data_IF_432648704500
#
_entry.id   IF_432648704500
#
_cell.length_a   1.000
_cell.length_b   1.000
_cell.length_c   1.000
_cell.angle_alpha   90.00
_cell.angle_beta   90.00
_cell.angle_gamma   90.00
#
_symmetry.space_group_name_H-M   'P 1'
#
loop_
_entity.id
_entity.type
_entity.pdbx_description
1 polymer ?
#
# COMPACT_ATOMS: atom_id res chain seq x y z
N UNK A 1 0.21 4.53 12.82
CA UNK A 1 2.05 4.99 11.46
C UNK A 1 1.51 4.41 10.28
N UNK A 2 1.78 5.74 8.92
CA UNK A 2 1.24 5.82 8.05
C UNK A 2 1.56 4.74 7.14
N UNK A 3 0.86 3.73 6.59
CA UNK A 3 1.41 2.75 5.74
C UNK A 3 1.97 3.60 4.62
N UNK A 4 3.35 2.80 4.69
CA UNK A 4 4.48 3.13 3.73
C UNK A 4 3.76 2.84 1.78
N UNK A 5 3.74 3.83 1.30
CA UNK A 5 2.88 3.54 -0.14
C UNK A 5 4.10 3.80 -1.49
N UNK A 6 3.37 3.57 -2.74
CA UNK A 6 3.95 3.97 -3.99
C UNK A 6 4.08 5.45 -3.75
N UNK A 7 3.57 6.35 -3.81
CA UNK A 7 3.62 7.64 -3.67
C UNK A 7 4.42 8.39 -2.62
N UNK A 8 4.64 7.20 -1.72
CA UNK A 8 6.46 7.91 -1.20
C UNK A 8 7.33 7.37 -1.56
N UNK A 9 7.19 6.07 -1.83
CA UNK A 9 8.43 5.59 -2.84
C UNK A 9 9.12 6.32 -3.94
N UNK A 10 7.82 6.96 -4.83
CA UNK A 10 7.83 8.22 -5.80
C UNK A 10 8.44 8.92 -5.21
N UNK A 11 8.19 9.84 -4.46
CA UNK A 11 9.26 10.75 -3.35
C UNK A 11 10.32 10.79 -3.62
N UNK A 12 10.28 9.48 -3.00
CA UNK A 12 11.82 9.85 -2.51
C UNK A 12 12.90 9.49 -3.76
N UNK A 13 12.37 8.72 -5.25
CA UNK A 13 12.97 8.76 -6.05
C UNK A 13 13.11 9.71 -6.92
N UNK A 14 11.97 10.83 -6.76
CA UNK A 14 11.69 12.01 -7.65
C UNK A 14 13.00 13.17 -7.27
N UNK A 15 13.81 13.42 -8.42
CA UNK A 15 14.92 14.45 -8.29
C UNK A 15 16.09 13.79 -7.06
N UNK A 16 16.89 12.47 -7.29
CA UNK A 16 17.85 12.24 -6.31
C UNK A 16 19.19 13.38 -6.12
N UNK A 17 19.63 13.95 -5.37
CA UNK A 17 20.53 14.44 -5.37
C UNK A 17 22.15 13.71 -4.73
N UNK A 18 23.16 13.83 -5.29
CA UNK A 18 24.39 12.63 -4.96
C UNK A 18 25.10 13.84 -4.10
N UNK A 19 25.94 12.75 -2.93
CA UNK A 19 25.37 11.39 -3.12
C UNK A 19 24.24 10.91 -2.04
N UNK A 20 23.36 9.77 -2.51
CA UNK A 20 22.22 9.37 -1.74
C UNK A 20 23.02 8.33 -1.39
N UNK A 21 22.43 8.52 0.26
CA UNK A 21 22.33 7.21 1.42
C UNK A 21 21.63 6.14 1.41
N UNK A 22 21.34 5.33 1.62
CA UNK A 22 20.36 4.26 2.05
C UNK A 22 20.82 3.17 2.83
N UNK A 23 20.27 3.35 4.32
CA UNK A 23 20.50 2.40 5.36
C UNK A 23 19.24 1.11 5.38
N UNK A 24 19.56 0.06 5.66
CA UNK A 24 18.73 -0.69 5.85
C UNK A 24 19.36 -1.60 7.36
N UNK A 25 18.07 -1.37 8.11
CA UNK A 25 18.54 -2.54 9.20
C UNK A 25 17.70 -3.10 10.05
N UNK A 26 18.09 -4.87 9.87
CA UNK A 26 16.84 -5.14 10.93
C UNK A 26 16.59 -4.65 12.44
N UNK A 27 15.61 -4.71 13.11
CA UNK A 27 15.13 -4.02 14.47
C UNK A 27 14.13 -5.54 15.37
N UNK A 28 15.29 -5.69 16.35
CA UNK A 28 14.74 -6.76 17.30
C UNK A 28 13.51 -6.15 18.09
N UNK A 29 12.27 -6.98 18.46
CA UNK A 29 10.90 -6.45 18.64
C UNK A 29 10.97 -6.91 20.21
N UNK A 30 11.92 -7.67 20.83
CA UNK A 30 11.51 -7.81 22.51
C UNK A 30 12.14 -9.06 22.53
N UNK A 31 12.78 -8.76 24.31
CA UNK A 31 13.79 -8.95 24.74
C UNK A 31 15.42 -8.85 24.95
N UNK A 32 16.46 -9.43 25.49
CA UNK A 32 17.76 -8.95 25.54
C UNK A 32 18.08 -8.37 24.54
N UNK A 33 18.02 -8.92 23.18
CA UNK A 33 18.28 -9.04 21.90
C UNK A 33 18.18 -7.22 21.55
N UNK A 34 16.88 -6.71 21.98
CA UNK A 34 16.81 -5.39 21.45
C UNK A 34 17.90 -3.88 21.73
N UNK A 35 18.35 -4.08 23.23
CA UNK A 35 20.29 -3.55 23.04
C UNK A 35 21.03 -3.56 21.90
N UNK A 36 20.58 -4.86 21.18
CA UNK A 36 21.24 -4.59 19.96
C UNK A 36 21.25 -3.88 18.79
N UNK A 37 20.13 -3.20 18.79
CA UNK A 37 19.62 -2.64 17.68
C UNK A 37 20.84 -1.13 17.57
N UNK A 38 20.81 -0.46 18.88
CA UNK A 38 21.61 0.74 19.13
C UNK A 38 22.89 0.51 18.16
N UNK A 39 23.77 -0.83 18.47
CA UNK A 39 24.78 -1.16 18.31
C UNK A 39 24.88 -1.38 17.02
N UNK A 40 24.10 -2.40 16.38
CA UNK A 40 24.12 -3.01 14.88
C UNK A 40 24.02 -0.77 14.07
N UNK A 41 22.94 -0.24 14.55
CA UNK A 41 22.89 1.16 14.15
C UNK A 41 24.22 1.85 14.08
N UNK A 42 24.67 1.88 15.08
CA UNK A 42 26.08 2.97 14.90
C UNK A 42 26.93 1.91 14.23
N UNK A 43 27.05 0.78 14.25
CA UNK A 43 27.98 0.12 12.81
C UNK A 43 27.83 0.70 11.02
N UNK A 44 26.41 0.45 11.06
CA UNK A 44 25.87 0.87 10.33
C UNK A 44 26.10 2.42 9.78
N UNK A 45 25.75 3.30 10.41
CA UNK A 45 26.84 4.68 10.38
C UNK A 45 28.04 5.02 10.08
N UNK A 46 28.73 4.18 10.79
CA UNK A 46 30.40 3.98 10.62
C UNK A 46 30.25 3.23 8.88
N UNK A 47 29.63 2.39 8.49
CA UNK A 47 30.05 1.52 7.49
C UNK A 47 29.54 2.92 6.30
N UNK A 48 28.99 3.63 6.13
CA UNK A 48 27.75 4.92 4.93
C UNK A 48 29.27 5.74 5.71
N UNK A 49 29.41 6.36 6.42
CA UNK A 49 31.02 7.06 6.62
C UNK A 49 32.09 6.63 5.53
N UNK A 50 32.45 5.42 5.88
CA UNK A 50 33.74 4.79 5.24
C UNK A 50 33.14 5.35 3.76
N UNK A 51 32.28 4.52 3.04
CA UNK A 51 32.10 4.68 2.08
C UNK A 51 31.64 5.87 1.07
N UNK A 52 31.03 6.73 2.16
CA UNK A 52 31.47 8.75 1.42
C UNK A 52 32.42 8.71 1.29
N UNK A 53 33.47 8.53 2.46
CA UNK A 53 35.08 8.77 2.14
C UNK A 53 35.77 8.19 1.30
N UNK A 54 35.28 7.62 0.51
CA UNK A 54 35.40 7.13 -0.86
C UNK A 54 35.36 7.67 -1.93
N UNK A 55 34.02 8.40 -1.83
CA UNK A 55 33.48 8.90 -3.15
C UNK A 55 34.50 10.29 -3.29
N UNK A 56 35.16 10.69 -2.32
CA UNK A 56 35.98 11.90 -2.08
C UNK A 56 35.41 13.31 -1.75
N UNK A 57 34.29 13.07 -1.00
CA UNK A 57 33.91 13.80 -0.09
C UNK A 57 34.94 14.79 1.22
N UNK A 58 34.32 15.62 1.72
CA UNK A 58 35.93 15.71 2.79
C UNK A 58 34.95 14.94 4.08
N UNK A 59 35.85 14.36 4.64
CA UNK A 59 35.34 14.11 6.10
C UNK A 59 34.19 14.47 6.85
N UNK A 60 34.48 16.02 6.74
CA UNK A 60 33.32 17.07 7.45
C UNK A 60 32.37 17.32 7.25
N UNK A 61 32.42 16.92 5.47
CA UNK A 61 31.16 17.14 4.73
C UNK A 61 29.67 15.15 5.04
N UNK A 62 30.85 14.47 5.04
CA UNK A 62 30.50 12.99 4.82
C UNK A 62 29.71 13.09 6.71
N UNK A 63 30.42 13.38 7.30
CA UNK A 63 29.55 13.93 8.87
C UNK A 63 28.55 14.79 9.31
N UNK A 64 28.07 15.82 8.40
CA UNK A 64 27.74 16.64 8.51
C UNK A 64 26.15 16.08 7.37
N UNK A 65 26.70 15.23 6.69
CA UNK A 65 25.58 14.33 5.74
C UNK A 65 24.52 13.30 6.78
N UNK A 66 25.50 13.07 7.32
CA UNK A 66 24.86 11.68 8.36
C UNK A 66 24.87 12.06 9.43
N UNK A 67 24.58 13.34 10.09
CA UNK A 67 24.34 13.97 11.23
C UNK A 67 22.91 13.60 11.85
N UNK A 68 21.82 13.89 10.79
CA UNK A 68 20.13 13.77 11.21
C UNK A 68 20.36 12.29 11.87
N UNK A 69 20.73 11.22 10.77
CA UNK A 69 20.53 9.72 11.36
C UNK A 69 21.11 9.72 12.62
N UNK A 70 22.18 9.94 12.85
CA UNK A 70 22.96 9.95 13.96
C UNK A 70 22.18 10.77 15.20
N UNK A 71 21.40 11.37 14.87
CA UNK A 71 20.46 12.45 16.10
C UNK A 71 19.26 11.15 16.63
N UNK A 72 19.11 10.29 15.55
CA UNK A 72 17.83 9.15 15.95
C UNK A 72 18.36 8.11 17.16
N UNK A 73 19.79 8.32 17.49
CA UNK A 73 20.30 7.07 18.75
C UNK A 73 19.98 7.76 19.64
N UNK A 74 18.55 7.69 20.38
CA UNK A 74 18.08 8.10 21.47
C UNK A 74 17.02 7.02 21.94
N UNK A 75 17.10 6.97 23.49
CA UNK A 75 16.34 5.80 24.18
C UNK A 75 14.61 6.13 23.58
N UNK A 76 14.16 6.97 23.08
CA UNK A 76 12.73 6.67 22.97
C UNK A 76 12.43 5.99 21.68
N UNK A 77 13.46 6.55 20.57
CA UNK A 77 13.71 5.79 19.62
C UNK A 77 14.07 4.11 19.36
N UNK A 78 14.56 3.81 20.41
CA UNK A 78 14.36 2.61 19.92
C UNK A 78 13.77 1.70 21.16
N UNK A 79 12.48 2.33 21.66
CA UNK A 79 11.54 1.94 22.03
C UNK A 79 10.63 1.31 21.14
N UNK A 80 10.79 1.94 20.05
CA UNK A 80 9.82 1.78 18.66
C UNK A 80 9.72 0.50 18.35
N UNK A 81 8.86 -0.78 18.51
CA UNK A 81 8.45 -1.69 17.94
C UNK A 81 8.01 -2.42 16.93
N UNK A 82 9.13 -2.00 15.69
CA UNK A 82 8.98 -2.46 14.72
C UNK A 82 10.34 -3.07 14.03
N UNK A 83 9.96 -4.35 13.31
CA UNK A 83 10.73 -5.25 12.57
C UNK A 83 11.86 -4.40 11.81
N UNK A 84 12.36 -3.33 11.03
CA UNK A 84 12.90 -3.31 10.02
C UNK A 84 12.72 -1.73 10.24
N UNK A 85 14.20 -1.05 9.99
CA UNK A 85 14.16 0.67 10.14
C UNK A 85 15.25 0.79 8.45
N UNK A 86 14.35 1.56 7.83
CA UNK A 86 14.67 2.36 6.87
C UNK A 86 15.28 3.76 6.64
N UNK A 87 16.79 4.25 6.31
CA UNK A 87 17.02 5.58 6.64
C UNK A 87 17.53 5.81 4.74
N UNK A 88 17.03 7.14 4.51
CA UNK A 88 17.27 8.04 3.33
C UNK A 88 18.33 9.10 3.66
N UNK A 89 18.99 9.34 3.05
CA UNK A 89 19.67 10.75 3.28
C UNK A 89 20.67 11.30 1.99
N UNK A 90 20.32 12.54 1.67
CA UNK A 90 20.83 13.35 1.02
C UNK A 90 21.15 14.44 1.08
N UNK A 91 22.07 16.01 0.38
CA UNK A 91 22.48 17.07 1.01
C UNK A 91 21.35 17.71 1.05
N UNK A 92 19.77 17.49 0.79
CA UNK A 92 18.24 18.06 1.14
C UNK A 92 17.54 17.38 1.50
N UNK A 93 18.12 15.82 1.80
CA UNK A 93 16.52 15.09 2.36
C UNK A 93 16.68 13.97 3.47
N UNK A 94 16.23 13.88 4.54
CA UNK A 94 16.17 13.43 5.36
C UNK A 94 14.81 13.04 5.51
N UNK A 95 15.07 11.34 5.27
CA UNK A 95 13.57 10.24 5.32
C UNK A 95 14.27 8.92 6.40
N UNK A 96 13.13 8.67 7.35
CA UNK A 96 13.47 6.81 8.30
C UNK A 96 11.79 6.47 7.78
N UNK A 97 11.85 5.39 7.79
CA UNK A 97 10.97 4.63 7.97
C UNK A 97 11.03 3.08 9.15
N UNK A 98 10.36 3.09 9.71
CA UNK A 98 10.52 2.21 10.92
C UNK A 98 9.16 1.08 10.59
N UNK A 99 9.50 -0.11 9.94
CA UNK A 99 8.57 -0.87 9.10
C UNK A 99 8.33 -2.15 9.84
N UNK A 100 6.96 -2.84 9.28
CA UNK A 100 6.36 -3.92 9.79
C UNK A 100 7.17 -5.03 9.40
N UNK A 101 8.10 -4.82 8.34
CA UNK A 101 9.24 -6.20 7.53
C UNK A 101 10.75 -5.60 8.40
N UNK A 102 11.21 -7.35 8.39
CA UNK A 102 12.61 -7.27 8.56
C UNK A 102 13.57 -6.82 7.37
N UNK A 103 14.62 -6.05 7.30
CA UNK A 103 15.58 -6.03 6.19
C UNK A 103 16.51 -6.83 6.10
N UNK A 104 17.53 -7.17 5.46
CA UNK A 104 18.93 -7.19 5.58
C UNK A 104 19.66 -6.27 5.98
N UNK A 105 20.91 -6.23 7.01
CA UNK A 105 21.31 -5.73 7.16
C UNK A 105 22.00 -5.14 5.57
N UNK A 106 22.15 -3.64 5.44
CA UNK A 106 22.65 -2.79 3.81
C UNK A 106 22.91 -1.80 4.30
N UNK A 107 24.29 -1.49 3.86
CA UNK A 107 24.48 -0.02 3.19
C UNK A 107 24.63 0.20 1.64
N UNK A 108 24.17 1.67 1.13
CA UNK A 108 24.47 2.01 -0.31
C UNK A 108 24.29 3.48 -0.29
N UNK A 109 25.65 3.59 -1.00
CA UNK A 109 26.04 4.96 -1.91
C UNK A 109 25.94 5.00 -2.89
N UNK A 110 25.28 5.85 -3.50
CA UNK A 110 24.78 6.05 -5.01
C UNK A 110 24.39 7.40 -5.74
N UNK A 111 24.18 7.18 -6.94
CA UNK A 111 23.27 8.14 -7.45
C UNK A 111 21.92 9.02 -7.00
N UNK A 112 21.36 7.16 -7.03
CA UNK A 112 20.28 7.36 -6.67
C UNK A 112 19.81 6.51 -5.06
N UNK A 113 18.43 6.66 -4.67
CA UNK A 113 18.38 5.88 -3.38
C UNK A 113 18.14 4.28 -3.62
N UNK A 114 18.62 3.01 -3.03
CA UNK A 114 18.63 1.56 -3.46
C UNK A 114 17.34 1.54 -2.92
N UNK A 115 16.35 1.20 -3.65
CA UNK A 115 14.51 1.42 -3.08
C UNK A 115 14.39 -0.41 -3.50
N UNK A 116 15.27 -1.39 -3.91
CA UNK A 116 14.89 -2.97 -4.61
C UNK A 116 14.31 -3.40 -2.42
N UNK A 117 14.83 -3.58 -1.36
CA UNK A 117 14.19 -3.93 -0.32
C UNK A 117 13.09 -3.63 0.04
N UNK A 118 12.41 -2.14 -0.79
CA UNK A 118 11.30 -2.08 0.14
C UNK A 118 9.98 -2.52 -1.03
N UNK A 119 10.58 -2.57 -1.79
CA UNK A 119 9.46 -3.43 -3.32
C UNK A 119 8.09 -4.72 -2.13
N UNK A 120 8.68 -5.44 -1.23
CA UNK A 120 7.80 -6.50 -0.53
C UNK A 120 6.41 -5.33 0.01
N UNK A 121 6.86 -4.15 0.51
CA UNK A 121 5.66 -3.50 1.01
C UNK A 121 5.12 -2.84 0.23
N UNK A 122 5.54 -2.46 -1.69
CA UNK A 122 4.50 -1.76 -2.30
C UNK A 122 3.95 -2.71 -3.83
N UNK A 123 4.60 -4.25 -3.31
CA UNK A 123 4.38 -4.95 -4.46
C UNK A 123 3.85 -6.23 -4.08
N UNK A 124 2.86 -6.31 -4.43
CA UNK A 124 2.33 -7.92 -3.93
C UNK A 124 1.23 -7.83 -2.51
N UNK A 125 1.58 -6.73 -1.50
CA UNK A 125 1.00 -6.33 -0.31
C UNK A 125 -0.38 -6.10 -0.08
N UNK A 126 -0.88 -6.02 -1.67
CA UNK A 126 -2.40 -6.07 -1.94
C UNK A 126 -2.85 -5.24 -0.53
N UNK A 127 -3.21 -3.58 -1.12
CA UNK A 127 -3.67 -2.91 -0.10
C UNK A 127 -5.12 -3.33 -0.18
N UNK A 128 -5.75 -3.51 0.76
CA UNK A 128 -7.38 -4.12 1.02
C UNK A 128 -7.71 -2.78 1.78
N UNK A 129 -9.61 -2.78 2.07
CA UNK A 129 -10.02 -1.69 3.26
C UNK A 129 -10.88 -2.92 3.90
N UNK A 130 -10.99 -2.94 5.09
CA UNK A 130 -12.10 -3.49 5.90
C UNK A 130 -13.07 -2.69 6.54
N UNK A 131 -14.05 -2.54 6.04
CA UNK A 131 -15.62 -1.77 6.53
C UNK A 131 -16.09 -2.67 8.22
N UNK A 132 -15.69 -2.55 9.17
CA UNK A 132 -16.33 -2.95 10.67
C UNK A 132 -17.45 -2.47 10.33
N UNK A 133 -19.01 -2.91 10.47
CA UNK A 133 -19.93 -2.61 10.48
C UNK A 133 -20.39 -3.12 11.68
N UNK A 134 -20.98 -2.45 12.90
CA UNK A 134 -22.30 -2.87 14.09
C UNK A 134 -23.42 -1.48 13.41
N UNK A 135 -24.39 -2.30 14.11
CA UNK A 135 -25.35 -0.76 14.54
C UNK A 135 -24.73 0.27 15.30
N UNK A 136 -23.86 0.03 16.22
CA UNK A 136 -23.48 1.10 17.43
C UNK A 136 -21.89 2.01 16.91
N UNK A 137 -21.17 1.12 15.80
CA UNK A 137 -20.36 2.13 15.60
C UNK A 137 -19.82 1.54 14.31
N UNK A 138 -19.07 2.42 13.62
CA UNK A 138 -18.39 1.74 12.30
C UNK A 138 -17.16 2.06 11.85
N UNK A 139 -16.21 1.48 11.33
CA UNK A 139 -15.09 1.91 11.16
C UNK A 139 -14.53 1.46 9.73
N UNK A 140 -13.62 2.34 9.55
CA UNK A 140 -13.05 1.75 8.19
C UNK A 140 -11.30 1.37 8.32
N UNK A 141 -11.13 0.89 8.24
CA UNK A 141 -9.47 0.15 8.49
C UNK A 141 -8.89 0.01 6.59
N UNK A 142 -7.19 0.44 6.99
CA UNK A 142 -6.52 0.20 5.25
C UNK A 142 -6.14 -1.02 5.99
N UNK A 143 -5.66 -1.76 5.17
CA UNK A 143 -4.64 -3.50 5.00
C UNK A 143 -3.54 -3.31 4.27
N UNK A 144 -2.75 -3.79 4.74
CA UNK A 144 -1.96 -4.52 3.46
C UNK A 144 -1.68 -5.91 4.18
N UNK A 145 -0.76 -7.25 4.12
CA UNK A 145 -0.03 -8.28 4.22
C UNK A 145 0.07 -8.00 5.58
N UNK A 146 1.10 -6.87 6.22
CA UNK A 146 1.57 -6.74 7.51
C UNK A 146 1.29 -6.11 8.13
N UNK A 147 0.35 -4.97 8.53
CA UNK A 147 -0.68 -4.59 8.97
C UNK A 147 -1.19 -3.72 8.46
N UNK A 148 -2.28 -3.18 9.70
CA UNK A 148 -3.62 -2.65 9.15
C UNK A 148 -3.81 -1.63 10.25
N UNK A 149 -4.44 -0.21 9.87
CA UNK A 149 -4.72 0.97 10.14
C UNK A 149 -5.83 1.52 9.99
N UNK A 150 -6.45 2.26 11.28
CA UNK A 150 -7.81 2.81 11.36
C UNK A 150 -8.05 4.09 10.29
N UNK A 151 -8.74 4.17 9.01
CA UNK A 151 -8.68 5.42 8.19
C UNK A 151 -9.87 6.12 8.90
N UNK A 152 -9.25 7.48 8.84
CA UNK A 152 -10.78 8.46 9.05
C UNK A 152 -11.37 8.84 7.99
N UNK A 153 -12.68 8.95 8.26
CA UNK A 153 -13.79 8.98 6.77
C UNK A 153 -14.61 10.10 7.48
N UNK A 154 -14.76 11.16 6.55
CA UNK A 154 -15.44 12.29 6.81
C UNK A 154 -16.76 12.40 6.50
N UNK A 155 -18.24 12.77 7.74
CA UNK A 155 -18.92 12.44 7.92
C UNK A 155 -19.55 10.62 7.86
N UNK A 156 -18.27 10.02 8.36
CA UNK A 156 -19.03 8.32 8.13
C UNK A 156 -19.92 8.36 9.58
N UNK A 157 -21.31 8.43 9.74
CA UNK A 157 -22.29 7.83 10.92
C UNK A 157 -21.39 6.73 11.47
N UNK A 158 -21.45 6.99 12.87
CA UNK A 158 -21.41 6.68 14.18
C UNK A 158 -22.06 5.14 14.53
N UNK A 159 -23.74 5.63 14.77
CA UNK A 159 -24.41 4.67 14.77
C UNK A 159 -25.72 4.45 13.64
N UNK A 160 -26.54 3.77 13.91
CA UNK A 160 -27.85 3.32 13.76
C UNK A 160 -29.03 5.00 14.44
N UNK A 161 -28.78 5.21 15.68
CA UNK A 161 -29.59 5.82 16.44
C UNK A 161 -29.34 6.83 16.05
N UNK A 162 -28.15 7.53 15.63
CA UNK A 162 -27.55 8.88 15.03
C UNK A 162 -28.08 8.99 13.97
N UNK A 163 -28.12 8.25 12.93
CA UNK A 163 -28.62 8.20 11.50
C UNK A 163 -29.91 8.31 11.69
N UNK A 164 -30.92 7.96 12.27
CA UNK A 164 -32.34 7.99 12.04
C UNK A 164 -32.55 9.13 12.67
N UNK A 165 -32.25 9.84 13.97
CA UNK A 165 -32.39 11.27 14.61
C UNK A 165 -31.98 12.12 13.26
N UNK A 166 -30.79 12.18 12.70
CA UNK A 166 -30.31 13.50 11.55
C UNK A 166 -31.59 12.88 10.50
N UNK A 167 -32.37 11.60 10.25
CA UNK A 167 -33.04 12.06 9.21
C UNK A 167 -34.73 12.40 9.78
N UNK A 168 -35.07 11.99 11.02
CA UNK A 168 -36.02 12.60 11.73
C UNK A 168 -36.06 14.08 11.75
N UNK A 169 -34.92 14.89 12.36
CA UNK A 169 -34.78 16.11 11.78
C UNK A 169 -34.87 16.78 10.67
N UNK A 170 -34.66 15.86 9.62
CA UNK A 170 -34.76 16.53 8.36
C UNK A 170 -36.08 16.50 7.69
N UNK A 171 -36.77 15.53 8.00
CA UNK A 171 -37.85 15.20 7.62
C UNK A 171 -39.03 16.29 7.96
N UNK A 172 -38.57 16.61 9.49
CA UNK A 172 -39.52 17.95 10.23
C UNK A 172 -39.51 18.94 10.03
N UNK A 173 -37.58 19.30 9.39
CA UNK A 173 -37.51 20.84 8.82
C UNK A 173 -38.32 20.60 7.60
N UNK A 174 -38.44 19.55 6.65
CA UNK A 174 -39.48 19.56 5.49
C UNK A 174 -40.31 19.52 5.59
N UNK A 175 -40.89 19.19 6.74
CA UNK A 175 -42.44 19.18 6.82
C UNK A 175 -42.98 20.50 7.40
N UNK A 176 -41.99 21.90 7.61
CA UNK A 176 -42.26 22.71 8.01
C UNK A 176 -42.18 23.84 6.66
N UNK A 177 -41.22 23.36 6.20
CA UNK A 177 -41.30 24.05 4.51
C UNK A 177 -42.37 23.60 3.65
N UNK A 178 -43.50 22.58 3.69
CA UNK A 178 -44.39 22.26 2.78
C UNK A 178 -45.19 22.76 3.25
N UNK A 179 -45.89 23.48 4.36
CA UNK A 179 -47.16 23.81 4.77
C UNK A 179 -47.31 25.43 3.88
N UNK A 180 -47.67 25.41 2.82
CA UNK A 180 -47.92 27.13 2.36
C UNK A 180 -49.46 26.49 2.62
N UNK A 181 -50.08 27.85 3.13
CA UNK A 181 -51.40 27.72 3.64
C UNK A 181 -52.18 27.40 2.63
N UNK A 182 -53.48 26.87 2.76
CA UNK A 182 -54.94 26.65 2.28
C UNK A 182 -55.27 25.19 1.69
N UNK A 183 -55.81 24.96 1.98
CA UNK A 183 -57.59 23.69 1.14
C UNK A 183 -58.05 23.11 2.81
N UNK A 184 -59.26 22.78 2.34
CA UNK A 184 -60.16 22.31 3.08
C UNK A 184 -60.62 20.85 2.79
N UNK A 185 -60.58 19.81 3.70
CA UNK A 185 -61.32 18.82 3.35
C UNK A 185 -61.66 17.54 3.00
N UNK A 186 -61.42 16.42 3.47
CA UNK A 186 -62.19 15.66 3.07
C UNK A 186 -61.74 14.42 2.10
N UNK A 187 -61.08 13.36 2.49
CA UNK A 187 -61.81 11.55 2.53
C UNK A 187 -60.59 10.62 2.69
N UNK A 188 -61.29 9.82 3.64
CA UNK A 188 -60.60 8.76 4.01
C UNK A 188 -60.94 7.49 2.36
N UNK A 189 -59.85 7.15 2.72
CA UNK A 189 -59.94 5.90 2.04
C UNK A 189 -58.65 5.20 2.91
N UNK A 190 -59.01 3.96 3.17
CA UNK A 190 -58.39 3.05 3.82
C UNK A 190 -57.97 1.97 2.49
N UNK A 191 -56.77 1.47 1.92
CA UNK A 191 -56.66 0.12 1.01
C UNK A 191 -55.80 0.19 0.48
N UNK A 192 -54.03 -0.21 0.80
CA UNK A 192 -53.91 -1.33 0.12
C UNK A 192 -52.41 -2.11 0.56
N UNK A 193 -52.74 -3.36 0.84
CA UNK A 193 -51.95 -4.56 0.44
C UNK A 193 -50.63 -4.12 2.10
N UNK A 194 -51.24 -5.41 2.96
CA UNK A 194 -50.26 -5.76 3.86
C UNK A 194 -49.58 -7.03 3.49
N UNK A 195 -48.70 -6.96 2.83
CA UNK A 195 -47.87 -8.31 3.09
C UNK A 195 -47.94 -9.01 4.32
N UNK A 196 -47.53 -9.95 4.42
CA UNK A 196 -47.53 -10.72 5.68
C UNK A 196 -46.06 -10.59 6.12
N UNK A 197 -45.56 -9.53 6.74
CA UNK A 197 -44.64 -9.37 7.24
C UNK A 197 -44.84 -8.34 8.85
N UNK A 198 -44.11 -8.97 10.13
CA UNK A 198 -44.05 -8.07 11.16
C UNK A 198 -43.98 -6.61 10.78
N UNK A 199 -44.33 -5.80 10.82
CA UNK A 199 -44.40 -3.96 11.01
C UNK A 199 -43.00 -3.82 11.40
N UNK A 200 -43.03 -4.30 12.61
CA UNK A 200 -41.95 -3.71 13.38
C UNK A 200 -40.48 -4.46 13.01
N UNK A 201 -40.50 -5.13 12.33
CA UNK A 201 -39.18 -5.74 11.42
C UNK A 201 -39.06 -5.59 10.05
N UNK A 202 -40.06 -5.09 9.41
CA UNK A 202 -40.05 -4.50 7.96
C UNK A 202 -39.39 -3.16 8.01
N UNK A 203 -39.87 -2.11 9.17
CA UNK A 203 -39.29 -1.30 9.83
C UNK A 203 -37.63 -1.15 10.08
N UNK A 204 -37.61 -1.93 10.93
CA UNK A 204 -36.21 -2.17 10.97
C UNK A 204 -35.39 -2.59 9.90
N UNK A 205 -35.26 -3.43 9.08
CA UNK A 205 -34.48 -3.43 8.21
C UNK A 205 -34.65 -2.53 7.33
N UNK A 206 -35.54 -1.56 7.21
CA UNK A 206 -35.25 -0.23 6.31
C UNK A 206 -34.62 0.36 7.41
N UNK A 207 -34.81 0.84 8.21
CA UNK A 207 -33.66 1.93 9.02
C UNK A 207 -32.17 1.35 9.02
N UNK A 208 -32.09 -0.03 9.04
CA UNK A 208 -30.70 -0.42 8.89
C UNK A 208 -30.45 0.28 7.35
N UNK A 209 -31.08 -0.10 5.98
CA UNK A 209 -30.70 -0.33 4.92
C UNK A 209 -30.77 1.53 5.00
N UNK A 210 -31.25 2.14 5.38
CA UNK A 210 -30.87 3.51 5.29
C UNK A 210 -29.74 4.03 5.88
N UNK A 211 -28.87 3.23 7.41
CA UNK A 211 -28.07 3.64 7.87
C UNK A 211 -26.93 3.02 6.80
N UNK A 212 -27.00 1.81 5.82
CA UNK A 212 -25.73 1.25 5.28
C UNK A 212 -25.93 2.15 4.01
N UNK A 213 -27.00 2.85 3.54
CA UNK A 213 -26.80 3.95 2.33
C UNK A 213 -25.58 5.48 2.95
N UNK A 214 -26.18 5.61 4.40
CA UNK A 214 -25.65 6.79 4.58
C UNK A 214 -23.73 6.30 4.74
N UNK A 215 -23.33 5.47 5.20
CA UNK A 215 -22.16 4.72 5.30
C UNK A 215 -21.99 4.44 4.09
N UNK A 216 -22.07 4.17 3.15
CA UNK A 216 -22.08 3.97 1.64
C UNK A 216 -21.67 5.13 0.76
N UNK A 217 -22.26 6.60 1.09
CA UNK A 217 -22.14 7.87 0.33
C UNK A 217 -20.94 8.58 1.08
N UNK A 218 -20.68 8.43 2.75
CA UNK A 218 -19.56 8.73 3.19
C UNK A 218 -18.35 7.61 2.77
N UNK A 219 -18.61 6.62 2.32
CA UNK A 219 -17.32 5.63 2.27
C UNK A 219 -16.81 6.13 0.23
N UNK A 220 -18.27 6.18 -0.40
CA UNK A 220 -17.74 6.58 -1.63
C UNK A 220 -16.94 7.74 -2.03
N UNK A 221 -17.09 8.64 -1.14
CA UNK A 221 -15.90 9.66 -1.55
C UNK A 221 -14.90 9.54 -1.31
N UNK A 222 -14.18 8.81 -0.16
CA UNK A 222 -12.85 8.46 0.52
C UNK A 222 -12.04 7.42 -0.09
N UNK A 223 -12.71 6.23 -0.98
CA UNK A 223 -12.37 5.03 -1.94
C UNK A 223 -12.49 5.75 -3.44
N UNK A 224 -12.77 6.84 -3.71
CA UNK A 224 -13.30 7.74 -5.05
C UNK A 224 -11.94 7.07 -6.07
N UNK A 225 -11.76 6.20 -6.86
CA UNK A 225 -10.71 5.43 -8.10
C UNK A 225 -9.52 4.98 -7.48
N UNK A 226 -9.90 4.48 -5.80
CA UNK A 226 -9.16 3.24 -5.25
C UNK A 226 -9.72 1.68 -6.10
N UNK A 227 -9.10 0.70 -6.48
CA UNK A 227 -9.16 -0.30 -6.82
C UNK A 227 -9.17 -1.25 -5.75
N UNK A 228 -8.75 -1.25 -4.99
CA UNK A 228 -8.20 -2.36 -3.44
C UNK A 228 -9.86 -3.29 -3.22
N UNK A 229 -9.49 -4.13 -2.70
CA UNK A 229 -10.54 -4.78 -2.42
C UNK A 229 -11.45 -4.40 -1.20
N UNK A 230 -12.55 -4.14 -0.89
CA UNK A 230 -13.32 -3.88 0.17
C UNK A 230 -13.75 -5.12 1.22
N UNK A 231 -13.71 -5.23 2.48
CA UNK A 231 -13.87 -6.81 3.18
C UNK A 231 -15.30 -6.06 4.04
N UNK A 232 -16.26 -6.53 4.30
CA UNK A 232 -17.38 -6.62 5.27
C UNK A 232 -16.87 -7.11 6.70
N UNK A 233 -16.32 -6.67 7.38
CA UNK A 233 -16.26 -7.52 8.84
C UNK A 233 -17.84 -7.17 10.09
N UNK A 234 -18.83 -8.06 10.43
CA UNK A 234 -19.51 -7.75 10.97
C UNK A 234 -20.30 -8.82 11.33
N UNK A 235 -21.57 -8.54 11.87
CA UNK A 235 -22.57 -9.44 12.39
C UNK A 235 -23.39 -9.87 11.39
N UNK A 236 -23.94 -11.35 11.08
CA UNK A 236 -24.14 -12.19 9.88
C UNK A 236 -25.42 -11.36 8.88
N UNK A 237 -26.06 -10.68 9.82
CA UNK A 237 -27.43 -9.97 9.22
C UNK A 237 -27.42 -8.99 8.52
N UNK A 238 -26.06 -8.07 8.91
CA UNK A 238 -26.04 -6.44 8.65
C UNK A 238 -25.20 -6.93 7.19
N UNK A 239 -24.20 -7.61 7.13
CA UNK A 239 -23.77 -8.03 5.70
C UNK A 239 -24.20 -7.80 4.59
N UNK A 240 -25.27 -8.86 4.34
CA UNK A 240 -26.25 -8.78 3.22
C UNK A 240 -26.85 -7.56 2.66
N UNK A 241 -27.06 -6.55 4.21
CA UNK A 241 -28.02 -5.23 3.75
C UNK A 241 -27.17 -4.30 3.38
N UNK A 242 -25.88 -4.43 3.97
CA UNK A 242 -24.92 -3.31 3.29
C UNK A 242 -24.38 -3.24 2.00
N UNK A 243 -24.67 -5.07 1.30
CA UNK A 243 -24.85 -5.28 -0.34
C UNK A 243 -25.38 -4.79 -1.12
N UNK A 244 -26.40 -4.49 -0.68
CA UNK A 244 -28.13 -3.85 -1.47
C UNK A 244 -27.62 -2.73 -1.17
N UNK A 245 -26.95 -1.67 -0.53
CA UNK A 245 -26.90 -0.51 -0.47
C UNK A 245 -24.92 0.07 -1.11
N UNK A 246 -24.52 -0.79 -1.26
CA UNK A 246 -22.93 -0.49 -1.44
C UNK A 246 -23.19 -0.38 -2.69
N UNK A 247 -22.23 0.68 -3.60
CA UNK A 247 -21.97 1.51 -4.89
C UNK A 247 -20.25 1.30 -5.24
N UNK A 248 -19.32 0.45 -4.18
CA UNK A 248 -18.04 0.60 -4.64
C UNK A 248 -18.30 -1.10 -5.26
N UNK A 249 -17.46 -0.86 -6.30
CA UNK A 249 -16.95 -1.98 -7.22
C UNK A 249 -16.39 -3.03 -7.25
N UNK A 250 -15.20 -2.98 -5.91
CA UNK A 250 -14.52 -3.64 -5.50
C UNK A 250 -14.79 -4.19 -4.20
N UNK A 251 -15.99 -4.69 -4.00
CA UNK A 251 -16.85 -5.18 -2.33
C UNK A 251 -16.26 -6.38 -2.61
N UNK A 252 -15.40 -7.18 -1.50
CA UNK A 252 -15.15 -8.96 -1.76
C UNK A 252 -16.63 -9.68 -1.61
N UNK A 253 -16.45 -10.26 -2.41
CA UNK A 253 -17.83 -11.77 -2.20
C UNK A 253 -17.77 -12.28 -0.27
N UNK A 254 -16.97 -12.50 0.00
CA UNK A 254 -16.65 -13.12 1.61
C UNK A 254 -16.27 -11.75 2.18
N UNK A 255 -17.16 -12.11 3.21
CA UNK A 255 -16.83 -10.68 4.92
C UNK A 255 -16.13 -12.03 5.76
N UNK A 256 -16.13 -11.17 7.06
CA UNK A 256 -15.40 -11.56 8.02
C UNK A 256 -16.74 -11.59 9.17
N UNK A 257 -17.26 -12.79 9.51
CA UNK A 257 -18.20 -12.83 10.29
C UNK A 257 -18.12 -12.89 12.07
N UNK A 258 -18.84 -11.77 12.66
CA UNK A 258 -18.63 -12.36 14.05
C UNK A 258 -18.44 -10.27 14.45
N UNK A 259 -18.46 -10.18 15.72
CA UNK A 259 -18.34 -9.32 16.68
C UNK A 259 -16.90 -8.66 15.96
N UNK A 260 -16.45 -7.61 15.13
CA UNK A 260 -15.63 -6.96 14.52
C UNK A 260 -14.98 -5.87 16.15
N UNK A 261 -15.59 -5.55 17.17
CA UNK A 261 -15.78 -4.80 18.24
C UNK A 261 -14.58 -5.93 19.03
N UNK A 262 -14.99 -7.39 19.14
CA UNK A 262 -14.18 -8.33 20.10
C UNK A 262 -12.50 -8.55 19.65
N UNK A 263 -12.68 -8.57 17.85
CA UNK A 263 -11.57 -8.65 17.41
C UNK A 263 -10.12 -8.12 17.72
N UNK A 264 -9.39 -8.91 17.83
CA UNK A 264 -7.74 -7.63 18.08
C UNK A 264 -7.61 -7.49 16.53
N UNK A 265 -6.21 -5.78 16.21
CA UNK A 265 -6.39 -5.45 14.68
C UNK A 265 -5.67 -6.55 14.13
N UNK A 266 -4.35 -7.74 14.83
CA UNK A 266 -4.05 -8.44 13.91
C UNK A 266 -4.78 -9.59 13.73
N UNK A 267 -5.95 -10.47 14.46
CA UNK A 267 -6.91 -11.22 14.15
C UNK A 267 -7.48 -10.69 12.71
N UNK A 268 -7.93 -9.37 12.80
CA UNK A 268 -8.87 -8.69 11.87
C UNK A 268 -7.75 -8.42 10.20
N UNK A 269 -6.51 -8.30 10.69
CA UNK A 269 -5.83 -8.45 9.27
C UNK A 269 -5.88 -9.81 8.74
N UNK A 270 -5.52 -10.80 9.75
CA UNK A 270 -5.11 -11.97 9.31
C UNK A 270 -6.58 -12.35 8.21
N UNK A 271 -7.93 -12.44 9.00
CA UNK A 271 -8.84 -13.43 8.46
C UNK A 271 -8.89 -12.17 7.31
N UNK A 272 -8.84 -10.81 7.02
CA UNK A 272 -9.00 -9.98 5.76
C UNK A 272 -8.17 -10.77 4.69
N UNK A 273 -6.77 -11.14 5.29
CA UNK A 273 -5.82 -11.26 4.11
C UNK A 273 -6.38 -12.88 3.52
N UNK A 274 -6.76 -13.66 4.36
CA UNK A 274 -7.04 -14.69 4.28
C UNK A 274 -7.87 -14.78 2.94
N UNK A 275 -8.86 -14.04 2.70
CA UNK A 275 -10.10 -13.73 1.43
C UNK A 275 -9.64 -12.93 0.65
N UNK A 276 -8.56 -11.88 0.91
CA UNK A 276 -8.23 -10.82 -0.27
C UNK A 276 -6.64 -11.75 -0.97
N UNK A 277 -6.05 -12.57 -0.19
CA UNK A 277 -4.86 -13.00 -0.64
C UNK A 277 -4.86 -13.99 -1.94
N UNK A 278 -5.84 -14.41 -2.07
CA UNK A 278 -6.29 -15.01 -3.79
C UNK A 278 -6.91 -14.36 -4.80
N UNK A 279 -7.29 -12.63 -4.30
CA UNK A 279 -7.43 -12.02 -5.43
C UNK A 279 -5.93 -11.37 -6.28
N UNK A 280 -4.79 -10.91 -5.47
CA UNK A 280 -4.01 -10.50 -5.74
C UNK A 280 -3.15 -11.40 -6.28
N UNK A 281 -3.00 -13.03 -5.85
CA UNK A 281 -2.57 -13.82 -6.35
C UNK A 281 -3.45 -14.51 -7.82
N UNK A 282 -4.58 -14.31 -8.07
CA UNK A 282 -5.33 -14.45 -9.61
C UNK A 282 -4.48 -13.41 -10.63
N UNK A 283 -4.57 -12.21 -9.89
CA UNK A 283 -4.19 -10.79 -10.91
C UNK A 283 -2.41 -11.30 -11.37
N UNK A 284 -1.78 -11.50 -10.34
CA UNK A 284 -0.45 -11.67 -10.47
C UNK A 284 -0.52 -13.14 -11.37
N UNK A 285 -0.79 -14.28 -11.40
CA UNK A 285 -1.20 -15.69 -12.22
C UNK A 285 -1.88 -15.35 -13.80
N UNK A 286 -2.66 -13.88 -14.12
CA UNK A 286 -3.42 -13.89 -15.07
C UNK A 286 -2.34 -13.04 -16.03
N UNK A 287 -1.30 -12.13 -15.24
CA UNK A 287 -0.14 -11.63 -15.88
C UNK A 287 1.13 -12.22 -16.23
N UNK A 288 1.44 -13.28 -15.28
CA UNK A 288 2.05 -14.73 -15.76
C UNK A 288 1.59 -15.17 -17.00
N UNK A 289 0.02 -15.48 -17.31
CA UNK A 289 -0.15 -16.13 -18.48
C UNK A 289 -0.05 -14.94 -19.91
N UNK A 290 -0.18 -14.16 -19.67
CA UNK A 290 0.40 -13.24 -20.81
C UNK A 290 1.92 -12.76 -21.02
N UNK A 291 2.67 -13.41 -19.73
CA UNK A 291 4.13 -13.13 -20.17
C UNK A 291 4.56 -14.35 -21.05
N UNK A 292 3.82 -15.69 -20.40
CA UNK A 292 4.15 -17.22 -20.98
C UNK A 292 3.58 -17.14 -22.45
N UNK A 293 2.74 -16.51 -22.61
CA UNK A 293 2.14 -16.47 -24.07
C UNK A 293 2.75 -15.67 -25.22
N UNK A 294 3.14 -14.42 -24.76
CA UNK A 294 3.82 -13.88 -25.60
C UNK A 294 5.64 -14.17 -25.69
N UNK A 295 5.83 -14.63 -24.60
CA UNK A 295 7.61 -15.09 -24.97
C UNK A 295 7.05 -16.42 -26.20
N UNK A 296 6.54 -16.76 -25.97
CA UNK A 296 6.07 -18.31 -26.76
C UNK A 296 5.97 -17.95 -28.00
N UNK A 297 5.22 -16.53 -28.77
CA UNK A 297 5.08 -16.02 -29.80
C UNK A 297 6.10 -15.33 -30.36
N UNK A 298 7.45 -15.46 -29.84
CA UNK A 298 8.26 -14.81 -29.73
C UNK A 298 7.93 -13.21 -30.29
N UNK A 299 7.12 -12.24 -29.63
CA UNK A 299 6.91 -11.04 -29.25
C UNK A 299 7.65 -10.40 -29.19
N UNK A 300 7.91 -9.17 -29.73
CA UNK A 300 8.68 -8.17 -30.13
C UNK A 300 8.44 -7.53 -28.36
N UNK A 301 7.32 -7.42 -27.54
CA UNK A 301 6.66 -6.99 -26.46
C UNK A 301 7.21 -7.49 -25.11
N UNK A 302 8.24 -8.90 -25.47
CA UNK A 302 8.83 -8.97 -23.82
C UNK A 302 10.39 -8.33 -24.08
N UNK A 303 11.14 -8.77 -23.21
CA UNK A 303 12.02 -8.36 -22.89
C UNK A 303 12.62 -8.81 -21.40
N UNK A 304 13.75 -9.82 -21.79
CA UNK A 304 14.50 -10.51 -20.65
C UNK A 304 16.11 -10.37 -20.48
N UNK A 305 16.39 -9.41 -21.31
CA UNK A 305 17.87 -9.18 -21.21
C UNK A 305 17.98 -7.98 -20.35
N UNK A 306 18.64 -7.50 -19.25
CA UNK A 306 18.53 -6.77 -19.00
C UNK A 306 19.29 -5.76 -19.49
N UNK A 307 20.16 -5.46 -20.58
CA UNK A 307 20.67 -4.83 -21.39
C UNK A 307 19.80 -4.06 -22.49
N UNK A 308 18.19 -5.10 -22.77
CA UNK A 308 17.44 -4.38 -23.44
C UNK A 308 16.17 -3.57 -22.29
N UNK A 309 16.46 -4.18 -20.88
CA UNK A 309 15.25 -3.51 -19.98
C UNK A 309 15.69 -2.33 -19.72
N UNK A 310 16.74 -1.62 -19.29
CA UNK A 310 17.19 -0.33 -18.83
C UNK A 310 16.76 0.44 -19.78
N UNK A 311 17.34 0.47 -21.04
CA UNK A 311 16.64 1.63 -22.02
C UNK A 311 14.83 1.59 -22.11
N UNK A 312 14.82 0.53 -21.84
CA UNK A 312 13.04 0.40 -21.92
C UNK A 312 12.27 0.89 -20.74
N UNK A 313 12.91 0.43 -19.69
CA UNK A 313 12.67 1.00 -18.43
C UNK A 313 12.32 2.64 -18.28
N UNK A 314 13.76 3.30 -18.62
CA UNK A 314 14.13 4.91 -18.66
C UNK A 314 13.40 5.62 -20.01
N UNK A 315 12.88 4.91 -21.10
CA UNK A 315 11.97 5.50 -21.98
C UNK A 315 10.22 5.24 -21.70
N UNK A 316 9.67 5.10 -20.90
CA UNK A 316 8.44 4.34 -20.63
C UNK A 316 8.02 3.40 -21.38
N UNK A 317 8.84 2.50 -22.05
CA UNK A 317 8.05 1.34 -22.64
C UNK A 317 8.04 -0.24 -21.95
N UNK A 318 8.49 0.06 -20.39
CA UNK A 318 7.93 -1.13 -19.94
C UNK A 318 6.72 -0.77 -19.51
N UNK A 319 5.83 -1.46 -19.66
CA UNK A 319 4.45 -2.05 -18.66
C UNK A 319 4.24 -2.40 -17.58
N UNK A 320 5.19 -4.07 -17.44
CA UNK A 320 5.70 -4.27 -15.94
C UNK A 320 6.85 -4.91 -16.46
N UNK A 321 7.21 -5.01 -15.34
CA UNK A 321 8.90 -5.42 -14.60
C UNK A 321 8.26 -6.51 -13.51
N UNK A 322 9.01 -7.99 -13.91
CA UNK A 322 9.09 -9.02 -12.76
C UNK A 322 11.24 -9.16 -12.68
N UNK A 323 11.49 -8.80 -11.27
CA UNK A 323 12.66 -8.72 -10.83
C UNK A 323 12.82 -9.36 -9.43
N UNK A 324 14.16 -10.13 -9.60
CA UNK A 324 14.47 -10.82 -8.51
C UNK A 324 15.03 -9.56 -7.04
N UNK A 325 14.68 -9.88 -6.31
CA UNK A 325 14.58 -9.47 -4.87
C UNK A 325 16.48 -9.29 -4.22
N UNK A 326 16.74 -10.58 -4.33
CA UNK A 326 18.05 -10.83 -3.95
C UNK A 326 19.18 -11.11 -4.40
N UNK A 327 19.24 -10.60 -5.66
CA UNK A 327 20.42 -10.44 -6.93
C UNK A 327 20.72 -8.69 -6.81
N UNK A 328 21.61 -8.81 -7.54
CA UNK A 328 22.54 -7.60 -7.88
C UNK A 328 22.93 -8.03 -9.23
N UNK A 329 22.93 -6.46 -10.60
CA UNK A 329 23.27 -6.31 -11.14
C UNK A 329 24.16 -5.33 -11.63
N UNK A 330 25.92 -5.50 -11.05
CA UNK A 330 26.36 -3.68 -11.04
C UNK A 330 27.04 -3.75 -13.04
N UNK A 331 26.61 -2.36 -12.63
CA UNK A 331 26.78 -1.83 -13.92
C UNK A 331 26.72 -0.11 -14.20
N UNK A 332 26.73 0.69 -15.40
CA UNK A 332 26.14 1.86 -15.62
C UNK A 332 25.19 2.12 -16.76
N UNK A 333 24.48 2.77 -17.14
CA UNK A 333 24.22 3.37 -17.74
C UNK A 333 24.13 4.58 -18.51
N UNK A 334 24.55 4.94 -19.72
CA UNK A 334 25.15 5.43 -20.60
C UNK A 334 24.39 6.38 -21.53
N UNK A 335 23.82 7.63 -20.91
CA UNK A 335 22.22 8.13 -21.23
C UNK A 335 22.54 8.74 -23.06
N UNK A 336 23.44 9.38 -23.14
CA UNK A 336 23.85 9.66 -24.77
C UNK A 336 23.81 8.17 -25.48
N UNK A 337 24.31 7.27 -25.35
CA UNK A 337 24.16 6.09 -26.11
C UNK A 337 23.07 5.16 -25.90
N UNK A 338 22.39 5.46 -24.99
CA UNK A 338 21.67 4.57 -24.39
C UNK A 338 21.90 3.00 -24.11
N UNK A 339 23.41 2.81 -24.09
CA UNK A 339 23.73 1.71 -23.92
C UNK A 339 24.19 0.84 -22.08
N UNK A 340 23.91 -0.49 -22.11
CA UNK A 340 24.41 -0.68 -20.32
C UNK A 340 25.88 -1.76 -20.22
N UNK A 341 26.86 -0.86 -19.84
CA UNK A 341 27.93 -1.87 -19.35
C UNK A 341 27.61 -2.60 -18.22
N UNK A 342 28.16 -3.16 -18.27
CA UNK A 342 27.94 -4.41 -17.21
C UNK A 342 29.30 -4.94 -16.71
N UNK A 343 29.29 -4.89 -14.82
CA UNK A 343 30.19 -5.29 -14.27
C UNK A 343 30.14 -6.45 -13.34
N UNK A 344 31.37 -7.62 -13.45
CA UNK A 344 30.93 -8.49 -12.88
C UNK A 344 31.14 -8.25 -11.14
N UNK A 345 31.90 -7.41 -10.18
CA UNK A 345 31.60 -6.96 -9.18
C UNK A 345 31.40 -5.17 -9.16
N UNK A 346 31.07 -4.43 -7.93
CA UNK A 346 30.70 -3.55 -7.93
C UNK A 346 31.99 -2.52 -7.92
N UNK A 347 32.02 -1.55 -9.28
CA UNK A 347 32.93 -0.86 -9.17
C UNK A 347 32.32 0.70 -8.64
N UNK A 348 33.53 1.69 -8.46
CA UNK A 348 32.40 3.10 -8.35
C UNK A 348 31.94 4.09 -9.18
N UNK A 349 30.96 4.56 -9.10
CA UNK A 349 30.22 5.23 -9.61
C UNK A 349 29.37 3.69 -10.59
N UNK A 350 29.12 2.57 -9.72
CA UNK A 350 28.20 1.58 -10.47
C UNK A 350 26.94 1.64 -9.63
N UNK A 351 25.66 1.24 -10.29
CA UNK A 351 24.21 0.86 -9.77
C UNK A 351 24.22 -0.57 -9.86
N UNK A 352 23.15 -0.88 -9.16
CA UNK A 352 22.44 -2.07 -9.46
C UNK A 352 21.39 -1.45 -10.38
N UNK A 353 21.72 -2.30 -11.41
CA UNK A 353 21.02 -2.36 -12.75
C UNK A 353 19.24 -2.56 -12.50
N UNK A 354 19.13 -3.81 -11.40
CA UNK A 354 17.79 -4.13 -11.57
C UNK A 354 17.26 -2.63 -10.43
N UNK A 355 17.71 -2.70 -9.70
CA UNK A 355 16.92 -1.57 -8.78
C UNK A 355 17.11 0.00 -9.97
N UNK A 356 18.12 0.20 -10.88
CA UNK A 356 17.47 1.45 -11.43
C UNK A 356 16.44 0.86 -12.84
N UNK A 357 16.16 -0.20 -13.10
CA UNK A 357 15.07 -1.13 -13.94
C UNK A 357 13.41 -0.52 -12.98
N UNK A 358 13.85 -0.73 -11.64
CA UNK A 358 12.66 -0.67 -10.50
C UNK A 358 12.38 0.44 -10.63
N UNK A 359 13.32 1.84 -10.17
CA UNK A 359 12.92 2.91 -10.10
C UNK A 359 11.94 3.84 -11.27
N UNK A 360 12.84 3.48 -12.73
CA UNK A 360 12.29 3.88 -13.69
C UNK A 360 10.79 3.13 -14.40
N UNK A 361 10.58 2.30 -13.93
CA UNK A 361 9.83 1.79 -14.39
C UNK A 361 8.77 2.43 -13.44
N UNK A 362 8.58 2.29 -12.32
CA UNK A 362 7.84 3.01 -11.55
C UNK A 362 7.12 4.44 -11.46
N UNK A 363 8.43 5.03 -12.09
CA UNK A 363 8.55 6.47 -12.18
C UNK A 363 7.48 6.35 -13.63
N UNK A 364 7.23 6.06 -14.43
CA UNK A 364 7.30 5.95 -15.74
C UNK A 364 5.96 5.34 -15.59
N UNK A 365 5.02 4.93 -14.73
CA UNK A 365 3.54 4.19 -14.50
C UNK A 365 3.50 2.62 -14.84
N UNK A 366 4.86 2.12 -14.88
CA UNK A 366 4.84 0.58 -14.94
C UNK A 366 4.07 -0.03 -13.41
N UNK A 367 3.97 -1.42 -13.65
CA UNK A 367 4.17 -2.05 -12.46
C UNK A 367 5.57 -3.05 -12.05
N UNK A 368 5.73 -3.31 -11.16
CA UNK A 368 6.91 -4.26 -10.96
C UNK A 368 6.36 -5.46 -9.84
N UNK A 369 6.76 -6.59 -9.95
CA UNK A 369 6.35 -7.75 -9.53
C UNK A 369 7.59 -8.20 -8.95
N UNK A 370 8.00 -8.72 -7.54
CA UNK A 370 9.45 -8.82 -7.00
C UNK A 370 9.32 -10.90 -7.06
N UNK A 371 10.01 -11.54 -7.24
CA UNK A 371 10.37 -12.55 -7.48
C UNK A 371 11.42 -13.44 -6.12
N UNK A 372 11.18 -14.81 -6.22
CA UNK A 372 12.25 -15.32 -5.86
C UNK A 372 12.94 -16.44 -6.86
N UNK A 373 14.20 -15.96 -7.14
CA UNK A 373 14.53 -16.67 -8.59
C UNK A 373 14.05 -17.70 -9.02
N UNK A 374 13.68 -18.46 -8.10
CA UNK A 374 13.30 -20.07 -9.05
C UNK A 374 11.69 -19.72 -9.46
N UNK A 375 10.93 -18.63 -8.98
CA UNK A 375 10.01 -17.97 -9.13
C UNK A 375 9.67 -17.30 -11.04
N UNK A 376 10.94 -17.32 -11.21
CA UNK A 376 10.97 -16.34 -12.33
C UNK A 376 10.47 -16.72 -13.57
N UNK A 377 9.90 -16.38 -14.13
CA UNK A 377 9.14 -16.87 -15.24
C UNK A 377 9.91 -17.56 -16.44
N UNK A 378 10.10 -18.39 -16.73
CA UNK A 378 11.01 -19.10 -18.30
C UNK A 378 12.54 -19.35 -17.84
N UNK A 379 12.97 -19.45 -16.49
CA UNK A 379 14.28 -19.17 -15.88
C UNK A 379 15.07 -18.21 -16.04
N UNK A 380 14.63 -17.30 -16.20
CA UNK A 380 15.21 -15.72 -16.92
C UNK A 380 15.70 -15.29 -15.67
N UNK A 381 16.62 -14.66 -15.56
CA UNK A 381 16.92 -12.95 -14.41
C UNK A 381 16.13 -12.05 -14.10
N UNK A 382 15.46 -11.72 -15.09
CA UNK A 382 14.86 -10.42 -15.38
C UNK A 382 14.08 -10.72 -15.87
N UNK A 383 12.79 -10.16 -16.22
CA UNK A 383 12.19 -10.15 -17.54
C UNK A 383 11.11 -8.99 -17.25
N UNK A 384 10.27 -8.84 -18.55
CA UNK A 384 9.29 -7.27 -18.51
C UNK A 384 8.48 -7.48 -19.97
N UNK A 385 7.06 -6.81 -19.48
CA UNK A 385 6.22 -6.74 -20.38
C UNK A 385 6.47 -5.79 -20.98
N UNK A 386 6.78 -5.21 -22.45
CA UNK A 386 6.72 -3.90 -22.80
C UNK A 386 5.20 -3.23 -23.33
N UNK A 387 4.90 -2.27 -23.52
CA UNK A 387 3.71 -1.53 -23.87
C UNK A 387 3.54 -1.59 -25.74
N UNK A 388 4.60 -1.78 -26.05
CA UNK A 388 4.82 -1.51 -27.53
C UNK A 388 5.95 -2.25 -28.03
#
# INVERSE_FOLDING_TARGET
>A
MTIFSLDELKNLVQNPEYPCVSLYLPMEKLGGDTRQNPIRFKNLIREAENRLDETGLRHAETVNLLKPAMELDNTDFWEIQNQGLVIFISPNLFRYYCLPISFPQLVVVGKNFHIKPLLNLINNDGKFYILALSQKNVKLYSGTRYQINEVEVENMPHSLDETLLEDEFQKGVQHRIGIARGATSAAQHPGSVHGQGNPDREKHEEDILQFCYAVDSALHKKLRGEKAPLILAGVEYLLPIYRQANTYPYLAETGITGNAEILKMQELNHAAWEIVNPLFQKEYEDLMAVYVQLSGEESNKIANDIKAIIPAAYYQRVDTLFVPLKQHIWGKFDLPTATVELHPEPAPDDEDMLDFAVIHTILNGGKVYTLEPEAMPSGVKVAAICRY
#
